data_IF_056659812694
#
_entry.id   IF_056659812694
#
_cell.length_a   1.000
_cell.length_b   1.000
_cell.length_c   1.000
_cell.angle_alpha   90.00
_cell.angle_beta   90.00
_cell.angle_gamma   90.00
#
_symmetry.space_group_name_H-M   'P 1'
#
loop_
_entity.id
_entity.type
_entity.pdbx_description
1 polymer ?
#
# COMPACT_ATOMS: atom_id res chain seq x y z
N UNK A 1 -13.83 18.37 14.99
CA UNK A 1 -13.49 16.81 14.35
C UNK A 1 -11.90 17.06 13.55
N UNK A 2 -11.32 16.14 14.28
CA UNK A 2 -9.51 15.86 13.19
C UNK A 2 -9.79 14.84 11.92
N UNK A 3 -9.59 16.01 11.03
CA UNK A 3 -9.45 14.99 10.16
C UNK A 3 -8.66 13.75 10.18
N UNK A 4 -8.73 12.55 9.37
CA UNK A 4 -7.54 11.72 9.25
C UNK A 4 -6.54 12.29 8.75
N UNK A 5 -5.24 11.68 8.61
CA UNK A 5 -3.89 12.56 8.08
C UNK A 5 -3.74 11.40 7.18
N UNK A 6 -4.17 11.85 5.51
CA UNK A 6 -4.09 11.08 4.39
C UNK A 6 -3.01 11.22 3.37
N UNK A 7 -1.82 12.18 3.64
CA UNK A 7 -0.94 12.69 2.93
C UNK A 7 -0.46 11.43 1.82
N UNK A 8 0.20 10.33 2.57
CA UNK A 8 0.46 9.28 1.56
C UNK A 8 -0.66 8.54 0.46
N UNK A 9 -1.51 9.12 0.62
CA UNK A 9 -2.66 8.09 -0.08
C UNK A 9 -3.18 9.42 -1.13
N UNK A 10 -3.02 10.73 -0.76
CA UNK A 10 -3.34 11.88 -1.53
C UNK A 10 -2.20 12.03 -2.55
N UNK A 11 -0.72 11.88 -2.37
CA UNK A 11 0.20 11.57 -3.62
C UNK A 11 -0.06 10.65 -4.32
N UNK A 12 -0.17 9.41 -3.80
CA UNK A 12 -0.54 7.92 -4.40
C UNK A 12 -1.47 8.07 -5.63
N UNK A 13 -2.42 8.79 -5.06
CA UNK A 13 -4.18 8.83 -5.93
C UNK A 13 -3.74 10.16 -7.22
N UNK A 14 -3.19 10.86 -6.45
CA UNK A 14 -2.68 11.95 -7.77
C UNK A 14 -1.80 11.06 -9.11
N UNK A 15 -0.91 10.70 -8.62
CA UNK A 15 -0.01 9.59 -9.89
C UNK A 15 -1.31 8.44 -10.67
N UNK A 16 -1.92 7.97 -9.63
CA UNK A 16 -3.15 6.99 -10.43
C UNK A 16 -4.09 7.58 -11.14
N UNK A 17 -4.40 8.89 -11.20
CA UNK A 17 -5.49 9.68 -11.31
C UNK A 17 -4.41 10.48 -12.88
N UNK A 18 -2.96 10.46 -12.77
CA UNK A 18 -2.64 11.24 -13.75
C UNK A 18 -2.10 9.56 -15.12
N UNK A 19 -1.53 8.96 -14.32
CA UNK A 19 -1.84 7.69 -15.23
C UNK A 19 -2.71 7.53 -15.66
N UNK A 20 -4.13 7.11 -15.14
CA UNK A 20 -5.53 7.26 -16.14
C UNK A 20 -5.24 8.05 -17.34
N UNK A 21 -5.49 9.48 -17.32
CA UNK A 21 -5.47 10.63 -17.68
C UNK A 21 -4.40 10.40 -19.37
N UNK A 22 -3.30 9.66 -19.14
CA UNK A 22 -2.09 9.27 -20.15
C UNK A 22 -2.77 8.34 -20.58
N UNK A 23 -3.06 7.52 -19.89
CA UNK A 23 -3.62 5.84 -20.44
C UNK A 23 -4.86 6.30 -21.42
N UNK A 24 -5.84 7.00 -20.84
CA UNK A 24 -7.00 7.40 -21.75
C UNK A 24 -6.46 8.32 -23.03
N UNK A 25 -5.50 8.57 -23.17
CA UNK A 25 -4.84 9.44 -24.17
C UNK A 25 -4.39 8.65 -24.69
N UNK A 26 -3.70 7.70 -24.73
CA UNK A 26 -2.89 6.82 -25.01
C UNK A 26 -3.82 5.37 -26.16
N UNK A 27 -4.94 5.25 -25.28
CA UNK A 27 -6.16 4.81 -25.80
C UNK A 27 -7.01 4.87 -27.00
N UNK A 28 -7.10 6.44 -26.84
CA UNK A 28 -7.64 6.89 -28.19
C UNK A 28 -6.94 6.91 -29.18
N UNK A 29 -5.57 6.77 -29.05
CA UNK A 29 -4.32 7.13 -29.96
C UNK A 29 -4.13 5.41 -30.77
N UNK A 30 -4.49 4.76 -30.19
CA UNK A 30 -4.36 3.33 -30.13
C UNK A 30 -2.96 2.37 -29.92
N UNK A 31 -1.81 3.56 -29.05
CA UNK A 31 -1.26 2.87 -28.12
C UNK A 31 -1.43 1.96 -26.94
N UNK A 32 -0.19 0.88 -26.35
CA UNK A 32 -0.36 0.20 -26.11
C UNK A 32 -0.85 0.73 -24.40
N UNK A 33 -1.25 0.18 -23.03
CA UNK A 33 -1.45 0.55 -21.90
C UNK A 33 -0.06 0.18 -20.88
N UNK A 34 0.97 -1.05 -21.85
CA UNK A 34 1.63 -1.28 -21.19
C UNK A 34 2.28 -0.77 -20.21
N UNK A 35 3.30 0.36 -20.39
CA UNK A 35 3.45 1.34 -19.57
C UNK A 35 3.06 2.05 -18.16
N UNK A 36 1.63 2.06 -18.87
CA UNK A 36 0.99 2.89 -17.62
C UNK A 36 0.40 1.35 -16.56
N UNK A 37 0.55 0.78 -16.91
CA UNK A 37 1.03 -0.65 -16.14
C UNK A 37 1.77 -0.65 -15.55
N UNK A 38 3.21 -0.81 -15.65
CA UNK A 38 4.17 -0.62 -15.46
C UNK A 38 4.33 0.13 -14.52
N UNK A 39 4.37 1.51 -14.73
CA UNK A 39 4.27 2.74 -14.05
C UNK A 39 3.85 2.26 -12.59
N UNK A 40 2.59 1.97 -12.79
CA UNK A 40 1.72 1.64 -11.47
C UNK A 40 2.04 0.54 -10.65
N UNK A 41 2.72 -0.29 -11.19
CA UNK A 41 2.58 -1.43 -10.89
C UNK A 41 4.11 -1.52 -9.78
N UNK A 42 5.32 -0.56 -10.16
CA UNK A 42 6.54 -0.34 -9.50
C UNK A 42 5.90 0.76 -8.76
N UNK A 43 5.22 2.12 -9.08
CA UNK A 43 5.19 3.06 -7.92
C UNK A 43 3.98 2.55 -6.76
N UNK A 44 3.63 1.15 -6.64
CA UNK A 44 2.81 0.29 -5.91
C UNK A 44 3.73 -0.12 -5.06
N UNK A 45 4.38 -0.88 -5.67
CA UNK A 45 5.88 -1.45 -4.90
C UNK A 45 6.65 -0.88 -4.32
N UNK A 46 6.95 0.13 -5.07
CA UNK A 46 8.01 1.23 -4.14
C UNK A 46 7.51 1.90 -2.90
N UNK A 47 6.14 2.47 -3.11
CA UNK A 47 5.42 2.74 -2.02
C UNK A 47 5.17 2.09 -0.93
N UNK A 48 4.79 0.94 -0.66
CA UNK A 48 5.11 -0.19 -0.19
C UNK A 48 6.88 -0.33 0.77
N UNK A 49 7.59 -0.84 0.07
CA UNK A 49 9.13 -0.68 0.44
C UNK A 49 9.50 0.43 1.15
N UNK A 50 9.36 1.70 0.49
CA UNK A 50 9.90 2.48 1.20
C UNK A 50 9.24 3.32 2.60
N UNK A 51 7.65 2.64 2.19
CA UNK A 51 7.21 2.97 3.90
C UNK A 51 7.90 1.62 4.92
N UNK A 52 7.99 0.32 4.87
CA UNK A 52 8.50 -0.86 5.40
C UNK A 52 9.91 -0.29 5.52
N UNK A 53 10.96 0.02 5.09
CA UNK A 53 12.07 1.11 4.71
C UNK A 53 12.35 1.75 6.09
N UNK A 54 11.37 2.80 5.96
CA UNK A 54 11.17 3.96 6.85
C UNK A 54 10.98 3.27 8.12
N UNK A 55 9.86 2.68 8.77
CA UNK A 55 9.35 1.97 9.73
C UNK A 55 10.61 1.03 10.09
N UNK A 56 11.40 0.11 9.34
CA UNK A 56 12.70 -0.62 9.72
C UNK A 56 13.88 -0.35 10.53
N UNK A 57 13.74 1.36 9.72
CA UNK A 57 14.92 2.10 10.02
C UNK A 57 14.67 2.59 11.75
N UNK A 58 13.45 2.78 12.09
CA UNK A 58 12.87 3.63 13.29
C UNK A 58 12.71 2.28 14.52
N UNK A 59 13.28 3.15 15.34
CA UNK A 59 13.41 2.23 16.63
C UNK A 59 11.44 2.35 17.60
N UNK A 60 10.82 3.00 17.32
CA UNK A 60 9.76 3.37 17.85
C UNK A 60 8.77 2.17 17.12
N UNK A 61 9.19 2.10 16.02
CA UNK A 61 7.89 1.06 14.68
C UNK A 61 8.70 -0.30 15.29
N UNK A 62 10.08 -0.38 15.41
CA UNK A 62 10.40 -1.94 15.97
C UNK A 62 9.80 -2.18 17.40
N UNK A 63 9.85 -1.26 17.99
CA UNK A 63 9.32 -1.96 19.70
C UNK A 63 7.46 -1.44 19.39
N UNK A 64 7.19 -1.43 18.11
CA UNK A 64 5.47 -0.76 18.20
C UNK A 64 5.01 0.26 18.75
N UNK A 65 5.72 0.99 19.69
CA UNK A 65 5.39 2.36 19.75
C UNK A 65 4.76 3.26 18.54
N UNK A 66 5.42 2.98 17.48
CA UNK A 66 4.45 3.71 16.63
C UNK A 66 3.59 4.04 16.06
N UNK A 67 2.95 2.55 16.27
CA UNK A 67 1.70 1.94 15.68
C UNK A 67 0.65 2.06 16.52
N UNK A 68 1.33 2.26 18.03
CA UNK A 68 -0.26 2.57 18.79
C UNK A 68 0.11 4.44 18.88
N UNK A 69 1.16 5.06 18.87
CA UNK A 69 0.85 6.27 18.83
C UNK A 69 0.15 6.76 17.44
N UNK A 70 0.08 6.02 16.32
CA UNK A 70 -0.69 6.25 15.23
C UNK A 70 -2.22 6.12 15.39
N UNK A 71 -2.83 5.28 16.65
CA UNK A 71 -4.19 5.38 16.67
C UNK A 71 -4.42 6.97 17.40
N UNK A 72 -3.86 7.91 18.32
CA UNK A 72 -3.93 8.84 18.38
C UNK A 72 -4.25 10.05 17.02
N UNK A 73 -3.54 9.62 16.39
CA UNK A 73 -4.39 10.18 14.81
C UNK A 73 -6.10 9.64 14.58
N UNK A 74 -6.24 8.81 15.15
CA UNK A 74 -7.81 7.86 14.49
C UNK A 74 -8.69 9.11 14.88
N UNK A 75 -9.62 8.74 14.35
CA UNK A 75 -10.85 9.51 14.17
C UNK A 75 -11.62 8.63 15.72
N UNK A 76 -11.43 7.68 15.91
CA UNK A 76 -11.85 6.56 17.19
C UNK A 76 -11.36 6.61 18.26
N UNK A 77 -9.99 7.12 18.61
CA UNK A 77 -9.40 7.45 19.71
C UNK A 77 -8.42 6.47 19.88
N UNK A 78 -7.06 6.51 21.09
CA UNK A 78 -6.49 5.62 21.12
C UNK A 78 -6.52 4.18 21.41
N UNK A 79 -5.97 3.64 20.95
CA UNK A 79 -6.20 1.91 21.27
C UNK A 79 -5.36 1.65 22.49
N UNK A 80 -6.49 0.93 23.07
CA UNK A 80 -5.28 0.20 24.55
C UNK A 80 -3.69 -0.36 24.36
N UNK A 81 -3.25 0.27 25.04
CA UNK A 81 -1.71 -0.15 24.88
C UNK A 81 -1.54 -1.75 25.12
N UNK A 82 -1.43 -2.64 24.49
CA UNK A 82 -1.08 -4.03 24.50
C UNK A 82 0.49 -4.25 23.60
N UNK A 83 1.61 -3.77 24.56
CA UNK A 83 2.92 -3.77 23.87
C UNK A 83 3.21 -5.55 23.54
N UNK A 84 3.22 -6.24 23.56
CA UNK A 84 3.50 -7.36 23.31
C UNK A 84 2.98 -8.05 21.64
N UNK A 85 1.61 -7.36 21.51
CA UNK A 85 0.81 -7.75 20.49
C UNK A 85 1.20 -6.46 19.68
N UNK A 86 1.33 -5.50 20.13
CA UNK A 86 1.54 -4.11 18.95
C UNK A 86 3.09 -4.53 18.49
N UNK A 87 4.13 -5.02 19.24
CA UNK A 87 5.33 -5.30 18.38
C UNK A 87 5.25 -6.70 17.33
N UNK A 88 4.30 -7.49 17.80
CA UNK A 88 4.21 -8.68 16.80
C UNK A 88 3.42 -8.30 15.17
N UNK A 89 2.20 -7.34 15.86
CA UNK A 89 1.76 -6.62 14.24
C UNK A 89 2.75 -5.46 14.02
N UNK A 90 3.89 -4.87 14.34
CA UNK A 90 4.86 -3.91 13.30
C UNK A 90 5.35 -5.07 12.67
N UNK A 91 5.99 -5.94 12.93
CA UNK A 91 6.90 -6.89 12.80
C UNK A 91 5.92 -7.29 11.54
N UNK A 92 5.02 -8.12 11.40
CA UNK A 92 4.19 -8.47 10.45
C UNK A 92 4.35 -7.78 9.27
N UNK A 93 3.91 -6.17 9.77
CA UNK A 93 3.93 -4.89 8.65
C UNK A 93 4.83 -5.04 8.21
N UNK A 94 5.94 -4.98 8.83
CA UNK A 94 7.21 -4.49 8.17
C UNK A 94 7.89 -5.37 7.28
N UNK A 95 7.79 -6.93 7.39
CA UNK A 95 7.98 -7.89 6.75
C UNK A 95 7.32 -7.86 5.36
N UNK A 96 5.53 -7.88 6.11
CA UNK A 96 4.77 -7.42 4.50
C UNK A 96 5.42 -6.92 3.64
N UNK A 97 5.18 -5.03 3.88
CA UNK A 97 5.83 -3.62 2.90
C UNK A 97 7.48 -4.21 2.65
N UNK A 98 8.12 -4.76 2.94
CA UNK A 98 9.69 -4.80 2.56
C UNK A 98 9.42 -5.91 1.78
N UNK A 99 8.89 -7.06 1.61
CA UNK A 99 8.72 -8.34 0.83
C UNK A 99 7.95 -8.24 -0.64
N UNK A 100 7.00 -6.36 -0.50
CA UNK A 100 5.86 -6.39 -1.38
C UNK A 100 6.14 -6.57 -2.80
N UNK A 101 7.75 -6.10 -3.19
CA UNK A 101 7.79 -6.07 -4.33
C UNK A 101 8.33 -7.18 -4.90
N UNK A 102 8.43 -8.45 -4.07
CA UNK A 102 8.17 -9.56 -4.62
C UNK A 102 6.86 -10.55 -5.53
N UNK A 103 5.61 -9.21 -5.24
CA UNK A 103 4.53 -9.27 -5.90
C UNK A 103 4.72 -9.87 -7.44
N UNK A 104 5.86 -8.90 -8.19
CA UNK A 104 6.01 -8.25 -9.37
C UNK A 104 6.40 -9.92 -10.14
N UNK A 105 6.73 -10.49 -9.57
CA UNK A 105 7.50 -11.97 -9.73
C UNK A 105 6.48 -12.89 -10.51
N UNK A 106 5.72 -13.04 -9.53
CA UNK A 106 5.03 -14.22 -10.37
C UNK A 106 3.17 -13.94 -9.88
N UNK A 107 2.54 -14.48 -10.52
CA UNK A 107 0.76 -14.05 -10.73
C UNK A 107 0.36 -14.50 -9.03
N UNK A 108 0.99 -15.47 -8.62
CA UNK A 108 0.59 -16.22 -7.23
C UNK A 108 0.67 -15.06 -6.56
N UNK A 109 1.77 -15.20 -6.38
CA UNK A 109 2.44 -13.73 -4.99
C UNK A 109 1.98 -12.82 -5.39
N UNK A 110 1.46 -12.16 -6.46
CA UNK A 110 0.84 -11.26 -6.42
C UNK A 110 -0.75 -11.09 -5.76
N UNK A 111 -1.56 -11.96 -6.42
CA UNK A 111 -2.45 -12.37 -5.54
C UNK A 111 -2.16 -12.53 -4.05
N UNK A 112 -1.47 -12.93 -3.60
CA UNK A 112 -0.87 -13.20 -2.18
C UNK A 112 -0.72 -11.99 -1.60
N UNK A 113 0.40 -10.78 -2.05
CA UNK A 113 0.16 -9.77 -1.94
C UNK A 113 -0.85 -8.67 -1.84
N UNK A 114 -1.51 -8.62 -2.80
CA UNK A 114 -3.08 -8.00 -2.72
C UNK A 114 -4.03 -7.93 -1.91
N UNK A 115 -4.13 -9.48 -1.25
CA UNK A 115 -5.21 -10.03 -0.23
C UNK A 115 -4.54 -9.16 0.97
N UNK A 116 -3.37 -9.65 1.28
CA UNK A 116 -2.29 -8.87 2.40
C UNK A 116 -2.66 -7.77 2.65
N UNK A 117 -2.34 -6.95 1.22
CA UNK A 117 -2.60 -5.41 1.40
C UNK A 117 -3.96 -4.65 1.39
N UNK A 118 -4.70 -5.32 0.73
CA UNK A 118 -6.08 -5.25 1.52
C UNK A 118 -6.75 -5.56 2.57
N UNK A 119 -6.46 -6.79 2.89
CA UNK A 119 -6.09 -6.45 4.96
C UNK A 119 -6.00 -5.73 5.55
N UNK A 120 -4.81 -5.39 5.38
CA UNK A 120 -3.87 -4.57 5.81
C UNK A 120 -4.87 -3.18 5.70
N UNK A 121 -5.07 -2.79 4.60
CA UNK A 121 -6.13 -1.51 4.70
C UNK A 121 -7.36 -1.29 5.04
N UNK A 122 -7.69 -2.71 5.39
CA UNK A 122 -8.90 -2.49 6.14
C UNK A 122 -8.62 -2.46 7.65
N UNK A 123 -7.68 -3.24 7.95
CA UNK A 123 -7.23 -3.11 9.04
C UNK A 123 -7.25 -1.64 9.82
N UNK A 124 -6.38 -0.75 9.00
CA UNK A 124 -6.29 1.07 9.03
C UNK A 124 -7.50 1.26 9.07
N UNK A 125 -9.04 1.06 7.90
CA UNK A 125 -9.72 1.39 8.20
C UNK A 125 -10.33 1.07 9.75
N UNK A 126 -10.52 -0.05 10.32
CA UNK A 126 -11.13 0.00 11.44
C UNK A 126 -9.95 0.39 12.81
N UNK A 127 -8.85 0.26 12.90
CA UNK A 127 -8.47 0.63 13.92
C UNK A 127 -8.02 2.67 13.79
N UNK A 128 -7.97 2.55 12.34
CA UNK A 128 -7.51 4.05 12.24
C UNK A 128 -8.31 5.22 11.71
N UNK A 129 -9.26 4.63 10.93
CA UNK A 129 -10.54 5.54 10.19
C UNK A 129 -9.77 6.14 8.74
N UNK A 130 -8.66 5.27 8.55
CA UNK A 130 -7.89 5.86 6.85
C UNK A 130 -8.63 5.21 6.00
N UNK A 131 -9.79 5.47 5.70
CA UNK A 131 -10.61 5.01 4.61
C UNK A 131 -10.14 5.06 3.15
N UNK A 132 -9.11 6.54 3.26
CA UNK A 132 -8.80 6.65 1.44
C UNK A 132 -7.62 5.42 1.26
N UNK A 133 -6.81 5.29 2.19
CA UNK A 133 -5.55 4.10 1.98
C UNK A 133 -6.25 2.94 1.29
N UNK A 134 -7.20 2.69 1.77
CA UNK A 134 -8.11 1.17 1.64
C UNK A 134 -8.24 1.60 -0.60
N UNK A 135 -9.00 2.97 -0.72
CA UNK A 135 -9.22 3.11 -2.42
C UNK A 135 -8.05 3.32 -3.21
N UNK A 136 -7.55 4.11 -2.54
CA UNK A 136 -6.29 4.36 -3.23
C UNK A 136 -5.07 3.08 -3.60
N UNK A 137 -5.26 2.46 -2.88
CA UNK A 137 -4.18 1.24 -3.39
C UNK A 137 -5.40 0.19 -3.85
N UNK A 138 -6.24 -0.28 -3.41
CA UNK A 138 -7.26 -1.21 -4.40
C UNK A 138 -7.20 -0.66 -6.48
N UNK A 139 -7.50 0.56 -6.03
CA UNK A 139 -7.39 1.23 -7.79
C UNK A 139 -5.84 0.45 -8.58
N UNK A 140 -4.94 0.66 -7.73
CA UNK A 140 -3.49 0.05 -8.40
C UNK A 140 -3.67 -1.27 -8.80
N UNK A 141 -4.10 -2.25 -7.33
CA UNK A 141 -3.58 -3.41 -7.84
C UNK A 141 -3.75 -4.44 -9.44
N UNK A 142 -5.15 -3.82 -10.03
CA UNK A 142 -5.48 -4.29 -11.42
C UNK A 142 -4.05 -4.49 -12.57
N UNK A 143 -2.99 -3.18 -11.74
CA UNK A 143 -1.72 -2.71 -13.29
C UNK A 143 -1.03 -3.78 -12.33
N UNK A 144 -0.51 -4.14 -11.45
CA UNK A 144 0.20 -4.96 -10.66
C UNK A 144 -0.14 -6.52 -11.04
N UNK A 145 -1.57 -7.02 -10.68
CA UNK A 145 -1.85 -8.46 -11.11
C UNK A 145 -1.64 -8.34 -13.06
N UNK A 146 -1.69 -7.34 -13.93
CA UNK A 146 -1.49 -7.38 -15.18
C UNK A 146 -0.06 -7.78 -15.26
N UNK A 147 0.70 -6.75 -14.95
CA UNK A 147 2.50 -6.74 -15.13
C UNK A 147 2.46 -8.43 -14.37
N UNK A 148 2.20 -9.11 -13.26
CA UNK A 148 2.60 -10.42 -13.27
C UNK A 148 2.74 -11.16 -13.91
N UNK A 149 1.03 -11.07 -14.49
CA UNK A 149 0.78 -11.85 -15.62
C UNK A 149 1.48 -11.89 -17.01
N UNK A 150 1.24 -10.93 -17.62
CA UNK A 150 2.07 -10.62 -18.55
C UNK A 150 3.65 -10.94 -18.87
N UNK A 151 4.12 -10.53 -17.69
CA UNK A 151 5.73 -10.12 -17.48
C UNK A 151 6.38 -11.01 -16.41
N UNK A 152 6.22 -12.38 -15.86
CA UNK A 152 6.40 -13.06 -15.16
C UNK A 152 7.97 -13.47 -16.02
N UNK A 153 8.44 -14.12 -14.42
CA UNK A 153 10.21 -14.25 -15.10
C UNK A 153 10.21 -16.18 -14.63
N UNK A 154 9.01 -16.51 -14.78
CA UNK A 154 8.81 -18.18 -14.50
C UNK A 154 7.14 -18.32 -14.65
#
# INVERSE_FOLDING_TARGET
MKKPYNGGSDQLLFYVSFGLFIGRYLEDHQFSLSPIFLFLSFLICLTYFYAGWVKFRSSSWQNGRAFWQSSYLSCYGPLSPKTSSSKIITQLILVFELLFPLSLFHPFLAIIFIIGGMSFHLGNIYLLGLNRFFWTWVICYPSLLWIAKNYHIF
#
